data_IF_452274094795
#
_entry.id   IF_452274094795
#
_cell.length_a   1.000
_cell.length_b   1.000
_cell.length_c   1.000
_cell.angle_alpha   90.00
_cell.angle_beta   90.00
_cell.angle_gamma   90.00
#
_symmetry.space_group_name_H-M   'P 1'
#
loop_
_entity.id
_entity.type
_entity.pdbx_description
1 polymer ?
#
# COMPACT_ATOMS: atom_id res chain seq x y z
N UNK A 1 1.27 4.72 7.59
CA UNK A 1 1.23 6.15 7.15
C UNK A 1 2.14 5.92 5.48
N UNK A 2 1.69 6.06 3.85
CA UNK A 2 2.36 5.68 3.39
C UNK A 2 2.30 7.58 2.55
N UNK A 3 3.11 7.99 2.43
CA UNK A 3 3.50 9.13 1.83
C UNK A 3 3.75 8.62 0.10
N UNK A 4 3.18 8.72 -0.93
CA UNK A 4 3.58 8.78 -2.24
C UNK A 4 4.63 9.54 -2.71
N UNK A 5 4.85 10.93 -2.27
CA UNK A 5 5.38 11.99 -2.94
C UNK A 5 7.12 11.69 -2.33
N UNK A 6 7.14 10.99 -1.23
CA UNK A 6 8.97 10.74 -0.80
C UNK A 6 9.15 9.32 -1.55
N UNK A 7 8.30 8.66 -2.48
CA UNK A 7 8.97 7.36 -3.20
C UNK A 7 9.59 8.14 -4.03
N UNK A 8 10.72 7.66 -4.51
CA UNK A 8 11.34 7.98 -5.89
C UNK A 8 11.41 6.58 -6.57
N UNK A 9 10.79 6.52 -7.78
CA UNK A 9 10.56 5.52 -8.33
C UNK A 9 11.96 5.09 -9.41
N UNK A 10 13.24 6.03 -9.67
CA UNK A 10 13.79 5.91 -9.91
C UNK A 10 15.12 4.92 -9.02
N UNK A 11 14.88 5.23 -7.50
CA UNK A 11 15.44 4.34 -6.49
C UNK A 11 14.95 3.02 -6.14
N UNK A 12 13.85 2.95 -6.00
CA UNK A 12 12.88 1.80 -5.24
C UNK A 12 11.83 1.77 -6.28
N UNK A 13 12.26 0.39 -6.40
CA UNK A 13 11.20 -0.82 -6.97
C UNK A 13 9.61 -0.65 -6.11
N UNK A 14 8.63 -0.74 -6.77
CA UNK A 14 6.91 -1.19 -6.19
C UNK A 14 7.46 -2.60 -5.52
N UNK A 15 7.91 -3.36 -5.97
CA UNK A 15 8.20 -4.86 -4.59
C UNK A 15 9.25 -4.12 -3.67
N UNK A 16 10.07 -3.42 -3.29
CA UNK A 16 10.63 -2.62 -2.38
C UNK A 16 9.99 -1.92 -1.34
N UNK A 17 9.16 -0.92 -2.35
CA UNK A 17 7.61 -0.17 -0.80
C UNK A 17 7.05 -1.31 -0.47
N UNK A 18 6.22 -2.25 -1.66
CA UNK A 18 5.80 -3.40 -0.86
C UNK A 18 6.47 -4.41 0.03
N UNK A 19 7.65 -4.58 -0.05
CA UNK A 19 8.57 -5.38 1.01
C UNK A 19 8.62 -4.64 2.39
N UNK A 20 8.60 -3.27 2.47
CA UNK A 20 8.59 -2.26 3.37
C UNK A 20 6.90 -2.52 4.10
N UNK A 21 6.23 -2.37 3.73
CA UNK A 21 4.29 -2.70 4.04
C UNK A 21 4.58 -4.29 4.76
N UNK A 22 4.90 -5.41 4.23
CA UNK A 22 5.15 -6.50 4.06
C UNK A 22 6.05 -6.83 6.21
N UNK A 23 7.17 -6.37 6.23
CA UNK A 23 8.06 -6.06 7.04
C UNK A 23 7.13 -5.21 8.18
N UNK A 24 6.53 -4.34 7.79
CA UNK A 24 5.64 -3.28 8.86
C UNK A 24 4.46 -4.63 9.50
N UNK A 25 3.84 -4.96 8.57
CA UNK A 25 3.00 -6.06 8.68
C UNK A 25 2.79 -6.93 10.12
N UNK A 26 4.12 -7.91 9.96
CA UNK A 26 4.93 -8.81 10.61
C UNK A 26 5.27 -7.93 11.98
N UNK A 27 5.46 -6.60 12.21
CA UNK A 27 6.12 -6.21 13.29
C UNK A 27 4.69 -5.93 13.83
N UNK A 28 3.52 -5.44 13.24
CA UNK A 28 2.73 -4.42 13.78
C UNK A 28 1.57 -5.72 14.33
N UNK A 29 1.81 -7.05 13.76
CA UNK A 29 0.74 -8.19 14.03
C UNK A 29 0.91 -8.67 15.53
N UNK A 30 2.76 -8.28 15.92
CA UNK A 30 2.70 -8.84 17.05
C UNK A 30 1.96 -8.21 18.05
N UNK A 31 1.27 -6.67 17.84
CA UNK A 31 0.33 -6.10 19.14
C UNK A 31 -0.89 -6.84 19.48
N UNK A 32 -1.15 -7.37 20.39
CA UNK A 32 -2.12 -7.56 20.84
C UNK A 32 -3.34 -6.53 20.46
N UNK A 33 -3.30 -5.52 21.24
CA UNK A 33 -4.27 -4.68 20.67
C UNK A 33 -4.35 -4.10 19.21
N UNK A 34 -3.63 -4.32 18.21
CA UNK A 34 -3.67 -4.72 16.75
C UNK A 34 -4.53 -5.65 16.25
N UNK A 35 -4.14 -7.27 16.97
CA UNK A 35 -5.04 -8.20 16.42
C UNK A 35 -6.43 -8.03 16.71
N UNK A 36 -6.93 -7.03 17.74
CA UNK A 36 -8.27 -6.91 18.33
C UNK A 36 -8.70 -5.80 17.51
N UNK A 37 -8.29 -4.61 17.27
CA UNK A 37 -8.59 -3.53 16.61
C UNK A 37 -8.52 -3.07 15.35
N UNK A 38 -7.42 -3.95 14.56
CA UNK A 38 -7.00 -3.80 13.33
C UNK A 38 -5.83 -3.07 13.44
N UNK A 39 -6.08 -2.45 11.50
CA UNK A 39 -5.03 -1.34 11.30
C UNK A 39 -5.40 -0.47 10.28
N UNK A 40 -5.36 0.87 10.31
CA UNK A 40 -5.82 1.61 9.47
C UNK A 40 -4.13 2.24 8.16
N UNK A 41 -4.16 2.09 7.32
CA UNK A 41 -3.53 2.27 6.20
C UNK A 41 -4.11 3.48 5.25
N UNK A 42 -3.48 4.57 5.52
CA UNK A 42 -3.42 6.00 4.91
C UNK A 42 -2.35 6.18 3.90
N UNK A 43 -2.91 6.17 2.85
CA UNK A 43 -2.09 6.32 1.56
C UNK A 43 -2.03 7.86 1.57
N UNK A 44 -1.13 8.75 1.36
CA UNK A 44 -1.02 9.90 0.92
C UNK A 44 -0.14 10.00 -0.57
N UNK A 45 -1.57 10.54 -1.71
CA UNK A 45 -1.20 10.51 -3.08
C UNK A 45 -0.74 11.79 -3.38
N UNK A 46 -0.57 12.89 -2.50
CA UNK A 46 0.33 13.90 -2.75
C UNK A 46 1.63 13.76 -3.59
N UNK A 47 1.72 13.82 -4.41
CA UNK A 47 3.46 14.29 -5.32
C UNK A 47 3.49 12.93 -5.93
N UNK A 48 2.26 12.20 -6.10
CA UNK A 48 1.90 10.58 -7.01
C UNK A 48 2.29 11.46 -8.59
N UNK A 49 2.79 10.83 -8.93
CA UNK A 49 3.37 10.90 -10.85
C UNK A 49 3.12 9.32 -11.83
N UNK A 50 3.11 9.61 -12.92
CA UNK A 50 3.54 8.53 -13.62
C UNK A 50 4.10 7.81 -13.49
N UNK A 51 5.46 8.07 -13.19
CA UNK A 51 6.40 7.18 -13.26
C UNK A 51 6.33 6.57 -11.78
N UNK A 52 5.43 6.71 -10.81
CA UNK A 52 5.40 5.66 -9.91
C UNK A 52 3.83 4.67 -10.53
N UNK A 53 2.87 4.84 -11.15
CA UNK A 53 2.15 4.61 -11.72
C UNK A 53 2.38 3.02 -12.63
N UNK A 54 3.81 3.78 -13.27
CA UNK A 54 4.18 2.26 -14.39
C UNK A 54 4.87 1.74 -13.64
N UNK A 55 5.33 1.55 -12.41
CA UNK A 55 5.99 0.27 -11.41
C UNK A 55 4.79 -0.73 -11.24
N UNK A 56 3.02 -0.05 -11.13
CA UNK A 56 2.31 -1.14 -10.86
C UNK A 56 1.70 -1.74 -12.16
N UNK A 57 2.53 -2.92 -12.56
CA UNK A 57 2.49 -3.85 -13.24
C UNK A 57 0.82 -4.68 -13.13
N UNK A 58 0.27 -5.25 -14.31
CA UNK A 58 -0.25 -6.51 -13.48
C UNK A 58 -0.39 -7.70 -12.15
N UNK A 59 0.83 -7.74 -12.39
CA UNK A 59 1.75 -8.75 -11.40
C UNK A 59 1.86 -8.21 -10.11
N UNK A 60 2.09 -7.34 -9.60
CA UNK A 60 2.61 -6.21 -8.46
C UNK A 60 1.00 -5.82 -8.09
N UNK A 61 -0.22 -5.71 -8.83
CA UNK A 61 -1.02 -5.45 -8.23
C UNK A 61 -2.15 -6.60 -7.68
N UNK A 62 -1.84 -7.91 -8.37
CA UNK A 62 -2.27 -8.97 -7.92
C UNK A 62 -1.61 -9.63 -6.76
N UNK A 63 -0.62 -8.88 -6.56
CA UNK A 63 0.55 -9.43 -5.23
C UNK A 63 -0.16 -8.80 -4.19
N UNK A 64 -0.09 -7.30 -4.05
CA UNK A 64 -0.69 -6.86 -3.58
C UNK A 64 -2.60 -7.08 -2.74
N UNK A 65 -3.30 -6.63 -4.13
CA UNK A 65 -4.65 -7.67 -3.25
C UNK A 65 -4.34 -8.93 -2.78
N UNK A 66 -3.57 -9.85 -3.23
CA UNK A 66 -3.75 -10.76 -2.08
C UNK A 66 -3.22 -10.81 -1.05
N UNK A 67 -2.46 -9.78 -0.75
CA UNK A 67 -1.96 -9.60 0.90
C UNK A 67 -2.96 -9.11 1.22
N UNK A 68 -3.85 -8.06 0.46
CA UNK A 68 -4.75 -7.25 1.47
C UNK A 68 -5.70 -8.32 1.66
N UNK A 69 -6.52 -8.96 1.06
CA UNK A 69 -7.31 -10.28 0.95
C UNK A 69 -6.98 -11.31 2.43
N UNK A 70 -5.44 -11.56 2.38
CA UNK A 70 -5.33 -12.15 3.34
C UNK A 70 -4.72 -11.55 4.50
N UNK A 71 -4.90 -10.19 4.64
CA UNK A 71 -4.38 -9.94 6.22
C UNK A 71 -5.68 -9.45 6.59
N UNK A 72 -7.28 -9.23 5.79
CA UNK A 72 -8.62 -9.29 6.44
C UNK A 72 -8.68 -10.18 6.90
N UNK A 73 -8.15 -11.43 6.69
CA UNK A 73 -9.05 -12.72 7.15
C UNK A 73 -8.56 -12.89 9.12
N UNK A 74 -7.01 -12.30 8.85
CA UNK A 74 -6.19 -12.02 10.55
C UNK A 74 -6.13 -10.99 11.60
N UNK A 75 -6.15 -9.88 10.25
CA UNK A 75 -6.52 -8.36 11.14
C UNK A 75 -6.97 -7.37 10.39
N UNK A 76 -8.19 -7.14 10.40
CA UNK A 76 -9.20 -5.68 9.64
C UNK A 76 -8.25 -4.72 9.23
N UNK A 77 -7.93 -4.67 8.22
CA UNK A 77 -7.50 -3.61 7.68
C UNK A 77 -7.89 -2.15 6.78
N UNK A 78 -8.16 -1.19 7.28
CA UNK A 78 -8.71 -0.30 6.74
C UNK A 78 -7.84 0.52 5.35
N UNK A 79 -8.25 0.33 4.31
CA UNK A 79 -7.59 1.73 3.24
C UNK A 79 -8.13 2.70 3.08
N UNK A 80 -7.30 3.93 3.30
CA UNK A 80 -7.84 5.20 3.35
C UNK A 80 -6.79 5.97 2.00
N UNK A 81 -7.24 6.66 0.42
CA UNK A 81 -6.48 7.43 0.11
C UNK A 81 -6.64 8.67 0.30
N UNK A 82 -5.62 9.22 0.51
CA UNK A 82 -5.88 11.09 0.65
C UNK A 82 -5.21 11.53 -0.54
N UNK A 83 -5.69 12.85 -1.02
CA UNK A 83 -5.31 13.51 -2.51
C UNK A 83 -5.23 12.47 -3.44
N UNK A 84 -6.72 11.88 -3.86
CA UNK A 84 -6.45 10.65 -5.19
C UNK A 84 -7.25 12.16 -6.13
N UNK A 85 -6.27 12.29 -7.21
CA UNK A 85 -6.14 12.74 -8.11
C UNK A 85 -6.79 11.93 -9.62
N UNK A 86 -7.97 12.22 -9.76
CA UNK A 86 -8.62 11.76 -10.94
C UNK A 86 -8.21 10.65 -12.33
N UNK A 87 -6.93 10.90 -12.33
CA UNK A 87 -6.08 9.89 -13.75
C UNK A 87 -5.72 8.49 -13.19
N UNK A 88 -6.19 8.37 -12.37
CA UNK A 88 -5.55 6.71 -11.72
C UNK A 88 -6.82 6.03 -12.06
N UNK A 89 -8.36 6.55 -12.40
CA UNK A 89 -9.49 5.66 -12.98
C UNK A 89 -9.68 5.18 -14.26
N UNK A 90 -8.83 5.87 -15.10
CA UNK A 90 -8.80 5.52 -16.34
C UNK A 90 -8.09 4.57 -17.13
N UNK A 91 -7.85 3.53 -16.27
CA UNK A 91 -6.70 2.52 -16.66
C UNK A 91 -7.11 1.29 -16.25
N UNK A 92 -8.57 0.95 -15.21
CA UNK A 92 -9.20 -0.20 -14.78
C UNK A 92 -9.72 -0.80 -15.84
#
# INVERSE_FOLDING_TARGET
>A
IYSSGQWDPNLFTAYDVFRVSLITSELIVKEIETQRNGVKAIFDLQGWRFAHAFQISPAVAKKIAAVLTVSTTYCFMQLHCCNFQYFLCSKL
#
